data_IF_338404305922
#
_entry.id   IF_338404305922
#
_cell.length_a   1.000
_cell.length_b   1.000
_cell.length_c   1.000
_cell.angle_alpha   90.00
_cell.angle_beta   90.00
_cell.angle_gamma   90.00
#
_symmetry.space_group_name_H-M   'P 1'
#
loop_
_entity.id
_entity.type
_entity.pdbx_description
1 polymer ?
#
# COMPACT_ATOMS: atom_id res chain seq x y z
N UNK A 1 4.23 -17.09 -24.06
CA UNK A 1 5.00 -15.57 -23.57
C UNK A 1 4.26 -14.30 -22.89
N UNK A 2 2.50 -14.42 -23.43
CA UNK A 2 1.76 -13.50 -22.57
C UNK A 2 1.45 -14.24 -21.01
N UNK A 3 1.11 -15.11 -20.72
CA UNK A 3 0.97 -16.31 -19.82
C UNK A 3 2.10 -15.96 -18.71
N UNK A 4 3.63 -15.79 -18.72
CA UNK A 4 4.09 -15.58 -18.08
C UNK A 4 4.10 -13.91 -17.89
N UNK A 5 4.15 -12.80 -18.25
CA UNK A 5 3.87 -11.58 -18.24
C UNK A 5 2.33 -11.34 -17.12
N UNK A 6 1.57 -12.36 -17.40
CA UNK A 6 0.12 -12.10 -16.38
C UNK A 6 0.38 -12.49 -15.64
N UNK A 7 1.31 -13.31 -15.16
CA UNK A 7 1.70 -14.31 -14.12
C UNK A 7 2.60 -13.27 -13.21
N UNK A 8 3.43 -12.67 -13.84
CA UNK A 8 4.21 -11.52 -13.05
C UNK A 8 3.33 -10.59 -12.39
N UNK A 9 2.40 -10.22 -13.29
CA UNK A 9 0.98 -8.95 -13.08
C UNK A 9 0.42 -9.40 -11.71
N UNK A 10 0.15 -10.77 -11.76
CA UNK A 10 -0.90 -10.65 -10.35
C UNK A 10 -0.27 -11.72 -9.62
N UNK A 11 1.20 -11.89 -9.60
CA UNK A 11 2.11 -11.69 -8.37
C UNK A 11 2.40 -10.39 -7.58
N UNK A 12 2.55 -9.39 -8.70
CA UNK A 12 2.97 -7.67 -8.25
C UNK A 12 1.94 -7.44 -7.53
N UNK A 13 0.51 -7.58 -8.25
CA UNK A 13 -1.07 -7.50 -7.72
C UNK A 13 -1.18 -7.77 -6.24
N UNK A 14 -0.61 -8.82 -6.02
CA UNK A 14 -0.77 -9.49 -4.48
C UNK A 14 0.03 -9.06 -3.37
N UNK A 15 1.37 -7.99 -4.13
CA UNK A 15 2.05 -7.20 -2.98
C UNK A 15 1.04 -5.60 -2.59
N UNK A 16 0.27 -5.31 -3.91
CA UNK A 16 -0.36 -4.44 -3.59
C UNK A 16 -1.73 -3.98 -3.15
N UNK A 17 -1.64 -2.96 -2.13
CA UNK A 17 -3.15 -2.45 -1.20
C UNK A 17 -3.85 -1.58 -1.86
N UNK A 18 -4.90 -0.84 -2.28
CA UNK A 18 -5.49 0.42 -2.19
C UNK A 18 -5.27 1.31 -0.86
N UNK A 19 -5.15 3.08 -0.78
CA UNK A 19 -5.00 3.12 0.39
C UNK A 19 -5.91 3.17 1.12
N UNK A 20 -7.08 2.86 0.85
CA UNK A 20 -8.30 2.61 1.62
C UNK A 20 -8.56 1.31 2.13
N UNK A 21 -8.29 0.00 1.14
CA UNK A 21 -8.15 -1.04 2.33
C UNK A 21 -7.28 -0.94 2.96
N UNK A 22 -6.00 -0.50 2.85
CA UNK A 22 -4.95 -0.42 3.72
C UNK A 22 -4.71 0.05 5.32
N UNK A 23 -5.81 1.18 5.16
CA UNK A 23 -5.98 2.41 5.97
C UNK A 23 -7.22 1.40 7.12
N UNK A 24 -8.16 0.69 6.35
CA UNK A 24 -9.27 -0.08 7.05
C UNK A 24 -8.50 -1.44 7.62
N UNK A 25 -7.81 -2.09 6.92
CA UNK A 25 -6.73 -3.30 7.48
C UNK A 25 -5.53 -3.16 8.80
N UNK A 26 -5.47 -1.68 8.88
CA UNK A 26 -4.99 -0.99 9.81
C UNK A 26 -5.38 -0.64 10.76
N UNK A 27 -6.96 -0.81 10.75
CA UNK A 27 -7.76 0.49 11.47
C UNK A 27 -7.75 1.51 12.14
N UNK A 28 -7.14 2.42 11.39
CA UNK A 28 -6.98 4.01 10.86
C UNK A 28 -7.85 4.81 9.74
N UNK A 29 -7.27 6.00 9.93
CA UNK A 29 -8.15 6.77 9.07
C UNK A 29 -7.05 6.94 7.29
N UNK A 30 -7.62 7.47 6.46
CA UNK A 30 -6.70 7.51 4.88
C UNK A 30 -5.62 8.55 4.88
N UNK A 31 -5.84 9.68 6.23
CA UNK A 31 -5.11 10.52 6.66
C UNK A 31 -3.39 10.03 7.29
N UNK A 32 -3.99 9.20 8.13
CA UNK A 32 -2.74 9.05 8.64
C UNK A 32 -1.81 8.15 7.98
N UNK A 33 -2.72 7.21 6.89
CA UNK A 33 -1.70 6.47 6.12
C UNK A 33 -0.95 7.67 4.80
N UNK A 34 -1.72 8.39 4.31
CA UNK A 34 -1.43 9.60 3.65
C UNK A 34 0.13 10.19 4.45
N UNK A 35 0.18 10.99 5.97
CA UNK A 35 0.95 11.07 6.60
C UNK A 35 2.07 10.07 6.98
N UNK A 36 2.01 8.79 7.03
CA UNK A 36 2.97 7.34 7.11
C UNK A 36 3.69 7.79 5.67
N UNK A 37 3.32 7.73 4.19
CA UNK A 37 3.47 7.69 3.19
C UNK A 37 4.75 9.07 2.93
N UNK A 38 4.41 10.54 3.43
CA UNK A 38 4.99 11.38 3.08
C UNK A 38 6.03 11.56 4.22
N UNK A 39 5.88 10.78 5.63
CA UNK A 39 7.34 10.24 6.66
C UNK A 39 8.12 9.36 5.86
N UNK A 40 7.42 8.96 4.97
CA UNK A 40 8.20 8.02 4.26
C UNK A 40 8.31 6.64 5.33
N UNK A 41 7.55 6.74 5.88
CA UNK A 41 7.64 5.04 7.26
C UNK A 41 6.86 4.03 6.41
N UNK A 42 6.03 4.02 5.28
CA UNK A 42 5.69 3.16 4.47
C UNK A 42 5.70 3.55 2.53
N UNK A 43 5.45 2.31 1.75
CA UNK A 43 6.04 2.88 0.26
C UNK A 43 4.69 3.04 -0.47
N UNK A 44 4.62 3.35 -1.22
CA UNK A 44 3.61 3.42 -2.31
C UNK A 44 4.08 3.48 -3.81
N UNK A 45 3.12 2.87 -4.87
CA UNK A 45 3.59 2.39 -6.30
C UNK A 45 2.27 3.44 -6.64
N UNK A 46 2.20 4.45 -7.59
CA UNK A 46 1.55 5.01 -8.68
C UNK A 46 1.02 4.59 -9.73
N UNK A 47 -0.05 4.17 -10.02
CA UNK A 47 -0.31 3.43 -11.40
C UNK A 47 -1.63 3.83 -11.91
N UNK A 48 -1.30 4.65 -13.32
CA UNK A 48 -1.75 5.52 -13.98
C UNK A 48 -1.97 6.72 -13.27
N UNK A 49 -3.05 7.62 -13.69
CA UNK A 49 -2.74 9.00 -13.25
C UNK A 49 -3.26 9.40 -12.19
N UNK A 50 -4.15 8.49 -11.33
CA UNK A 50 -5.12 8.87 -10.14
C UNK A 50 -5.00 8.06 -9.33
N UNK A 51 -4.79 6.05 -9.59
CA UNK A 51 -4.45 5.33 -8.44
C UNK A 51 -3.65 5.21 -7.86
N UNK A 52 -3.03 5.38 -6.35
CA UNK A 52 -2.02 4.93 -5.96
C UNK A 52 -2.04 3.51 -4.57
N UNK A 53 -1.70 3.02 -5.03
CA UNK A 53 -1.69 1.75 -3.62
C UNK A 53 -0.57 1.33 -2.94
N UNK A 54 -0.53 1.01 -1.78
CA UNK A 54 0.36 0.85 -0.43
C UNK A 54 1.29 -0.26 -1.38
N UNK A 55 2.44 -0.58 -1.37
CA UNK A 55 3.34 -1.75 -1.01
C UNK A 55 3.02 -2.71 0.14
N UNK A 56 3.09 -3.90 -0.19
CA UNK A 56 2.89 -4.74 1.21
C UNK A 56 4.22 -5.60 1.48
N UNK A 57 5.05 -4.51 1.57
CA UNK A 57 6.36 -4.72 2.19
C UNK A 57 6.34 -5.14 3.64
N UNK A 58 7.45 -5.63 4.02
CA UNK A 58 8.26 -5.65 5.67
C UNK A 58 7.46 -4.35 6.35
N UNK A 59 7.97 -2.88 6.09
CA UNK A 59 7.95 -1.81 6.59
C UNK A 59 5.96 -1.58 6.73
N UNK A 60 5.55 -1.88 5.51
CA UNK A 60 3.52 -2.01 5.75
C UNK A 60 3.24 -3.05 6.35
N UNK A 61 3.98 -4.07 7.12
CA UNK A 61 3.54 -4.73 7.41
C UNK A 61 3.35 -4.82 9.10
N UNK A 62 4.94 -4.10 9.42
CA UNK A 62 5.25 -3.65 10.41
C UNK A 62 4.22 -2.49 11.24
N UNK A 63 4.59 -2.34 10.36
CA UNK A 63 3.56 -0.32 10.27
C UNK A 63 2.48 -0.65 10.87
N UNK A 64 2.33 0.43 12.37
CA UNK A 64 1.34 0.72 13.03
C UNK A 64 0.62 2.35 13.06
N UNK A 65 -0.42 2.49 13.12
CA UNK A 65 -0.82 3.72 13.24
C UNK A 65 -0.49 4.19 14.82
N UNK A 66 0.34 5.39 14.67
CA UNK A 66 1.02 5.92 16.09
C UNK A 66 -0.51 5.99 16.48
N UNK A 67 -0.84 5.63 18.37
CA UNK A 67 -1.61 6.40 18.89
C UNK A 67 -2.15 7.45 19.13
N UNK A 68 -2.75 8.16 18.08
CA UNK A 68 -3.42 9.63 19.13
C UNK A 68 -3.23 9.56 20.28
N UNK A 69 -2.43 9.84 21.03
CA UNK A 69 -2.70 10.21 22.29
C UNK A 69 -3.72 11.58 22.74
#
# INVERSE_FOLDING_TARGET
MSDALVNTCKQISKNLLEIKYFAEKKNTSRTSVYRALQDKKINEVVIGKNSRFIILDDLAKKWKPGRQS
#
